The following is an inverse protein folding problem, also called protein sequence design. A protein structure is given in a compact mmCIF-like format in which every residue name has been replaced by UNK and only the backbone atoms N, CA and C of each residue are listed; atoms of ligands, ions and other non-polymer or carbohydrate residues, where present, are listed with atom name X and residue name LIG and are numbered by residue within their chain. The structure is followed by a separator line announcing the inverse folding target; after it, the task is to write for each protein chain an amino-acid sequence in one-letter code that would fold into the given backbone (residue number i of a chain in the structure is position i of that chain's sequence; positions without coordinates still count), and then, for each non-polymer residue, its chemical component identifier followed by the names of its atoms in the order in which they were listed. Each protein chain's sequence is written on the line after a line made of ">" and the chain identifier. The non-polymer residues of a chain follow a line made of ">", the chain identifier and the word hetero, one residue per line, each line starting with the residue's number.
data_IF_076047453152
#
_entry.id   IF_076047453152
#
_cell.length_a   1.000
_cell.length_b   1.000
_cell.length_c   1.000
_cell.angle_alpha   90.00
_cell.angle_beta   90.00
_cell.angle_gamma   90.00
#
_symmetry.space_group_name_H-M   'P 1'
#
loop_
_entity.id
_entity.type
_entity.pdbx_description
1 polymer ?
#
# COMPACT_ATOMS: atom_id res chain seq x y z
N UNK A 1 53.93 -5.40 18.98
CA UNK A 1 52.92 -6.34 18.90
C UNK A 1 51.72 -5.85 19.27
N UNK A 2 50.68 -5.55 18.28
CA UNK A 2 49.71 -4.78 18.28
C UNK A 2 48.77 -5.84 17.68
N UNK A 3 48.00 -6.32 18.51
CA UNK A 3 46.57 -7.67 17.83
C UNK A 3 45.72 -6.74 17.80
N UNK A 4 45.94 -6.92 16.39
CA UNK A 4 43.85 -5.93 16.16
C UNK A 4 42.86 -6.62 16.10
N UNK A 5 42.31 -6.73 17.22
CA UNK A 5 40.83 -7.09 17.28
C UNK A 5 39.60 -7.36 16.10
N UNK A 6 39.46 -8.03 15.68
CA UNK A 6 38.51 -8.16 13.91
C UNK A 6 37.76 -7.81 14.69
N UNK A 7 36.31 -7.46 14.64
CA UNK A 7 34.71 -6.85 15.07
C UNK A 7 34.41 -7.46 14.25
N UNK A 8 34.13 -9.00 14.24
CA UNK A 8 33.08 -9.70 13.32
C UNK A 8 31.99 -9.17 13.84
N UNK A 9 31.32 -8.46 12.52
CA UNK A 9 29.50 -8.03 12.56
C UNK A 9 28.91 -8.84 12.69
N UNK A 10 28.01 -9.80 13.99
CA UNK A 10 27.68 -10.77 13.59
C UNK A 10 26.11 -10.17 12.83
N UNK A 11 25.80 -10.15 11.55
CA UNK A 11 24.53 -10.72 11.26
C UNK A 11 23.70 -10.71 11.98
N UNK A 12 22.85 -10.47 12.42
CA UNK A 12 21.67 -10.35 12.76
C UNK A 12 20.30 -10.78 12.14
N UNK A 13 20.29 -11.86 11.75
CA UNK A 13 19.49 -13.03 10.87
C UNK A 13 17.97 -12.34 11.28
N UNK A 14 17.60 -11.51 10.09
CA UNK A 14 15.89 -10.50 10.50
C UNK A 14 15.28 -11.63 10.57
N UNK A 15 14.39 -11.61 12.04
CA UNK A 15 13.81 -12.65 11.99
C UNK A 15 12.55 -12.56 10.52
N UNK A 16 12.11 -13.48 9.95
CA UNK A 16 10.94 -13.68 8.82
C UNK A 16 9.87 -12.94 9.62
N UNK A 17 9.40 -12.49 8.77
CA UNK A 17 7.61 -11.71 8.83
C UNK A 17 6.74 -11.98 8.55
N UNK A 18 5.29 -12.47 8.78
CA UNK A 18 4.14 -13.13 8.18
C UNK A 18 3.48 -11.80 8.16
N UNK A 19 3.31 -11.71 6.68
CA UNK A 19 2.53 -10.82 5.80
C UNK A 19 0.94 -11.58 5.24
N UNK A 20 0.31 -10.63 5.40
CA UNK A 20 -0.84 -11.28 4.86
C UNK A 20 -1.84 -10.01 4.11
N UNK A 21 -1.68 -10.24 2.30
CA UNK A 21 -2.36 -9.30 1.34
C UNK A 21 -4.02 -9.87 1.51
N UNK A 22 -4.52 -8.65 1.32
CA UNK A 22 -6.08 -8.98 1.17
C UNK A 22 -6.45 -8.27 -0.30
N UNK A 23 -6.44 -8.93 -1.53
CA UNK A 23 -6.89 -8.85 -3.01
C UNK A 23 -5.68 -9.17 -3.46
N UNK A 24 -6.10 -9.86 -4.66
CA UNK A 24 -5.10 -10.63 -5.49
C UNK A 24 -5.03 -9.36 -6.66
N UNK A 25 -5.32 -8.67 -6.98
CA UNK A 25 -5.44 -7.49 -8.52
C UNK A 25 -3.95 -7.20 -8.70
N UNK A 26 -4.19 -6.64 -9.56
CA UNK A 26 -2.54 -6.25 -10.14
C UNK A 26 -1.62 -5.80 -8.92
N UNK A 27 -2.27 -4.90 -8.16
CA UNK A 27 -0.82 -4.41 -6.97
C UNK A 27 -0.89 -5.18 -5.78
N UNK A 28 -1.81 -5.78 -5.66
CA UNK A 28 -1.78 -6.41 -4.24
C UNK A 28 -0.84 -7.81 -4.32
N UNK A 29 -0.59 -8.39 -5.91
CA UNK A 29 -0.17 -9.11 -6.55
C UNK A 29 1.49 -9.03 -6.48
N UNK A 30 2.02 -7.58 -7.52
CA UNK A 30 2.71 -7.32 -7.26
C UNK A 30 3.56 -7.01 -5.95
N UNK A 31 2.84 -6.64 -4.92
CA UNK A 31 3.19 -5.87 -4.19
C UNK A 31 3.53 -7.22 -2.96
N UNK A 32 3.46 -8.48 -3.36
CA UNK A 32 4.44 -9.59 -2.79
C UNK A 32 5.57 -9.67 -3.26
N UNK A 33 6.38 -9.08 -4.06
CA UNK A 33 7.66 -9.36 -4.95
C UNK A 33 8.37 -8.53 -3.76
N UNK A 34 8.67 -7.27 -3.43
CA UNK A 34 9.34 -6.90 -2.52
C UNK A 34 9.47 -7.47 -1.65
N UNK A 35 7.57 -7.68 -1.01
CA UNK A 35 7.82 -8.85 0.74
C UNK A 35 8.73 -9.95 0.97
N UNK A 36 8.18 -10.76 -0.75
CA UNK A 36 9.13 -11.99 -0.57
C UNK A 36 10.83 -11.63 -0.45
N UNK A 37 11.47 -10.52 -1.19
CA UNK A 37 12.54 -10.41 -1.28
C UNK A 37 13.16 -9.59 -0.26
N UNK A 38 12.33 -9.65 0.78
CA UNK A 38 13.14 -9.01 1.99
C UNK A 38 12.56 -10.38 2.77
N UNK A 39 12.52 -11.35 2.72
CA UNK A 39 12.27 -13.22 3.29
C UNK A 39 11.47 -12.78 4.32
N UNK A 40 10.30 -12.75 3.69
CA UNK A 40 9.25 -12.62 4.57
C UNK A 40 8.59 -13.89 4.31
N UNK A 41 7.58 -14.12 4.97
CA UNK A 41 6.51 -15.34 4.62
C UNK A 41 5.14 -14.95 4.34
N UNK A 42 4.85 -14.97 3.03
CA UNK A 42 3.62 -14.00 2.21
C UNK A 42 2.88 -14.66 1.61
N UNK A 43 1.40 -14.38 2.34
CA UNK A 43 0.23 -15.23 2.27
C UNK A 43 -0.68 -13.72 1.60
N UNK A 44 -1.32 -14.51 0.52
CA UNK A 44 -2.45 -13.63 -0.16
C UNK A 44 -3.48 -14.41 -0.47
N UNK A 45 -4.51 -13.26 -0.49
CA UNK A 45 -6.26 -13.87 -0.94
C UNK A 45 -7.07 -13.09 -1.07
N UNK A 46 -7.87 -13.61 -1.63
CA UNK A 46 -8.46 -13.31 -3.09
C UNK A 46 -10.19 -13.08 -2.47
N UNK A 47 -11.06 -12.32 -2.05
CA UNK A 47 -12.22 -12.62 -1.62
C UNK A 47 -13.66 -12.94 -3.06
N UNK A 48 -13.07 -11.72 -4.36
CA UNK A 48 -14.37 -11.63 -4.95
C UNK A 48 -13.91 -12.77 -6.42
N UNK A 49 -12.44 -12.42 -6.92
CA UNK A 49 -12.09 -13.45 -8.10
C UNK A 49 -11.69 -14.90 -8.22
N UNK A 50 -12.81 -15.15 -8.36
CA UNK A 50 -12.89 -17.05 -8.55
C UNK A 50 -11.93 -17.25 -9.92
N UNK A 51 -11.46 -16.74 -11.09
CA UNK A 51 -10.50 -16.75 -11.80
C UNK A 51 -9.29 -16.83 -11.16
N UNK A 52 -8.94 -15.47 -10.45
CA UNK A 52 -7.88 -14.84 -9.64
C UNK A 52 -7.37 -16.82 -9.12
N UNK A 53 -8.16 -17.25 -7.84
CA UNK A 53 -7.75 -18.45 -6.94
C UNK A 53 -7.34 -19.24 -8.23
N UNK A 54 -8.50 -19.87 -9.37
CA UNK A 54 -8.14 -20.62 -10.05
C UNK A 54 -7.07 -21.02 -10.56
N UNK A 55 -6.32 -19.62 -11.08
CA UNK A 55 -5.26 -19.42 -11.62
C UNK A 55 -3.85 -19.33 -10.36
N UNK A 56 -3.79 -18.71 -9.32
CA UNK A 56 -3.18 -19.19 -8.30
C UNK A 56 -2.68 -20.63 -7.53
N UNK A 57 -3.61 -21.42 -8.33
CA UNK A 57 -3.76 -23.16 -7.96
C UNK A 57 -2.89 -23.76 -8.94
N UNK A 58 -2.87 -23.15 -9.96
CA UNK A 58 -2.05 -23.68 -11.34
C UNK A 58 -0.42 -23.81 -10.53
N UNK A 59 0.42 -24.61 -11.48
CA UNK A 59 1.76 -24.75 -10.87
C UNK A 59 2.24 -23.20 -11.23
N UNK A 60 2.22 -22.40 -12.37
CA UNK A 60 2.70 -21.39 -12.35
C UNK A 60 2.64 -20.40 -11.95
N UNK A 61 1.45 -20.03 -11.18
CA UNK A 61 0.90 -18.88 -10.81
C UNK A 61 0.92 -17.71 -11.66
N UNK A 62 0.42 -18.22 -12.63
CA UNK A 62 0.05 -17.14 -14.16
C UNK A 62 -0.80 -15.70 -12.93
N UNK A 63 -0.28 -14.39 -13.26
CA UNK A 63 -1.32 -13.29 -12.94
C UNK A 63 -1.37 -12.77 -14.32
N UNK A 64 -2.94 -12.45 -15.07
CA UNK A 64 -2.59 -12.40 -16.81
C UNK A 64 -2.92 -10.81 -16.43
N UNK A 65 -3.30 -9.68 -15.53
CA UNK A 65 -3.18 -8.58 -15.80
C UNK A 65 -1.42 -7.74 -15.20
N UNK A 66 -0.56 -8.66 -15.11
CA UNK A 66 0.68 -8.63 -14.42
C UNK A 66 1.34 -8.97 -16.02
N UNK A 67 1.16 -9.83 -16.29
CA UNK A 67 1.94 -10.78 -17.06
C UNK A 67 3.18 -11.73 -16.69
N UNK A 68 3.00 -11.95 -15.38
CA UNK A 68 4.28 -12.69 -15.43
C UNK A 68 3.44 -13.73 -14.20
N UNK A 69 4.72 -14.67 -13.85
CA UNK A 69 4.37 -15.86 -12.95
C UNK A 69 4.82 -15.39 -11.56
N UNK A 70 3.85 -15.31 -10.37
CA UNK A 70 4.18 -14.90 -9.51
C UNK A 70 5.19 -15.89 -8.77
N UNK A 71 5.78 -15.17 -7.60
CA UNK A 71 6.61 -16.35 -6.77
C UNK A 71 6.26 -17.37 -6.14
N UNK A 72 7.37 -18.52 -6.75
CA UNK A 72 6.79 -19.61 -6.56
C UNK A 72 6.59 -20.01 -4.80
N UNK A 73 7.50 -19.06 -3.63
CA UNK A 73 7.21 -19.19 -2.28
C UNK A 73 6.17 -18.18 -1.66
N UNK A 74 5.29 -17.75 -2.72
CA UNK A 74 4.15 -17.10 -2.79
C UNK A 74 3.17 -17.90 -2.02
N UNK A 75 2.14 -18.01 -0.85
CA UNK A 75 1.32 -18.74 -0.44
C UNK A 75 0.04 -18.37 -0.55
N UNK A 76 -0.81 -19.27 -0.90
CA UNK A 76 -2.23 -18.58 -1.06
C UNK A 76 -3.39 -19.26 -0.32
N UNK A 77 -4.32 -18.35 0.02
CA UNK A 77 -4.94 -19.37 1.09
C UNK A 77 -6.42 -18.20 0.79
N UNK A 78 -7.12 -19.23 1.16
CA UNK A 78 -9.34 -18.65 0.89
C UNK A 78 -9.45 -17.72 1.83
N UNK A 79 -9.85 -16.80 0.93
CA UNK A 79 -10.37 -15.66 2.26
C UNK A 79 -11.45 -16.17 3.04
N UNK A 80 -10.89 -16.38 4.47
CA UNK A 80 -12.15 -16.22 5.63
C UNK A 80 -12.00 -15.54 6.55
N UNK A 81 -13.26 -15.25 7.27
CA UNK A 81 -13.10 -14.28 8.90
C UNK A 81 -11.93 -14.97 9.74
N UNK A 82 -12.03 -16.38 10.15
CA UNK A 82 -10.68 -17.28 10.52
C UNK A 82 -9.64 -16.36 10.61
N UNK A 83 -9.37 -16.71 8.74
CA UNK A 83 -8.06 -16.06 8.17
C UNK A 83 -7.33 -14.32 9.15
N UNK A 84 -8.27 -13.64 9.44
CA UNK A 84 -7.91 -12.09 9.96
C UNK A 84 -7.67 -12.61 11.44
N UNK A 85 -8.14 -13.49 12.03
CA UNK A 85 -7.78 -13.62 13.54
C UNK A 85 -6.49 -14.20 13.65
N UNK A 86 -6.08 -14.60 12.61
CA UNK A 86 -4.71 -15.06 12.71
C UNK A 86 -3.35 -14.20 12.91
N UNK A 87 -2.35 -14.81 13.76
CA UNK A 87 -1.35 -13.80 14.04
C UNK A 87 -0.44 -13.58 12.78
N UNK A 88 -0.56 -12.12 12.52
CA UNK A 88 0.07 -11.34 11.50
C UNK A 88 1.17 -10.42 11.92
N UNK A 89 2.66 -10.10 11.42
CA UNK A 89 3.26 -8.93 11.28
C UNK A 89 2.34 -8.05 10.90
N UNK A 90 2.03 -7.72 9.79
CA UNK A 90 1.46 -6.78 8.63
C UNK A 90 0.13 -7.78 8.33
N UNK A 91 -0.90 -6.38 7.89
CA UNK A 91 -1.90 -6.87 7.18
C UNK A 91 -2.44 -6.46 6.61
N UNK A 92 -2.21 -6.29 4.76
CA UNK A 92 -2.30 -5.26 3.80
C UNK A 92 -3.55 -4.99 3.03
N UNK A 93 -4.57 -4.24 3.21
CA UNK A 93 -5.44 -4.30 2.13
C UNK A 93 -5.00 -3.45 1.23
N UNK A 94 -5.46 -4.26 -0.19
CA UNK A 94 -4.94 -3.98 -1.80
C UNK A 94 -6.19 -4.56 -2.63
N UNK A 95 -7.76 -4.35 -1.80
CA UNK A 95 -8.77 -4.40 -2.58
C UNK A 95 -9.28 -2.97 -3.41
N UNK A 96 -10.37 -3.14 -4.25
CA UNK A 96 -10.65 -2.20 -4.99
C UNK A 96 -11.39 -1.15 -3.86
N UNK A 97 -11.92 0.52 -4.56
CA UNK A 97 -12.85 1.27 -3.44
C UNK A 97 -14.22 0.26 -2.93
N UNK A 98 -14.35 -0.11 -3.81
CA UNK A 98 -15.64 -0.91 -3.51
C UNK A 98 -15.68 -1.93 -2.27
N UNK A 99 -14.42 -2.52 -2.42
CA UNK A 99 -14.19 -3.83 -1.49
C UNK A 99 -13.83 -3.50 -0.28
N UNK A 100 -13.89 -2.08 0.11
CA UNK A 100 -13.47 -1.34 1.70
C UNK A 100 -14.28 -1.62 2.57
N UNK A 101 -16.17 -1.53 2.09
CA UNK A 101 -17.02 -1.87 3.00
C UNK A 101 -17.33 -3.21 3.24
N UNK A 102 -16.50 -3.77 2.64
CA UNK A 102 -16.83 -5.62 2.70
C UNK A 102 -15.61 -5.90 3.85
N UNK A 103 -14.28 -5.07 3.66
CA UNK A 103 -13.30 -5.67 4.44
C UNK A 103 -13.16 -5.25 5.79
N UNK A 104 -13.93 -3.85 6.06
CA UNK A 104 -14.18 -3.09 7.15
C UNK A 104 -15.51 -3.72 8.20
N UNK A 105 -16.48 -4.50 7.25
CA UNK A 105 -17.34 -5.14 7.80
C UNK A 105 -16.53 -6.39 8.69
N UNK A 106 -15.96 -6.87 7.91
CA UNK A 106 -14.65 -8.41 8.56
C UNK A 106 -14.49 -7.65 10.04
N UNK A 107 -13.26 -6.41 9.61
CA UNK A 107 -12.44 -6.13 10.50
C UNK A 107 -12.99 -5.42 11.94
N UNK A 108 -14.45 -5.14 11.69
CA UNK A 108 -15.36 -4.54 13.05
C UNK A 108 -15.28 -5.29 14.09
N UNK A 109 -15.26 -6.36 14.19
CA UNK A 109 -15.83 -7.02 15.34
C UNK A 109 -14.36 -7.65 15.76
N UNK A 110 -13.54 -7.68 14.90
CA UNK A 110 -12.17 -8.22 15.51
C UNK A 110 -10.75 -6.87 16.23
N UNK A 111 -10.27 -7.34 17.32
CA UNK A 111 -9.08 -7.09 17.45
C UNK A 111 -8.01 -7.28 17.51
N UNK A 112 -7.49 -6.59 16.30
CA UNK A 112 -6.74 -6.38 15.41
C UNK A 112 -5.50 -6.04 16.04
N UNK A 113 -4.21 -6.36 16.58
CA UNK A 113 -3.29 -6.26 17.28
C UNK A 113 -2.02 -5.63 15.81
N UNK A 114 -2.25 -6.25 15.02
CA UNK A 114 -1.19 -6.15 13.85
C UNK A 114 -1.64 -4.69 13.27
N UNK A 115 -0.24 -4.16 12.48
CA UNK A 115 -0.98 -2.92 11.81
C UNK A 115 -1.14 -3.57 10.38
N UNK A 116 -1.84 -2.46 9.98
CA UNK A 116 -2.55 -2.35 8.73
C UNK A 116 -1.93 -1.21 7.72
N UNK A 117 -1.99 -1.85 6.72
CA UNK A 117 -1.52 -1.07 5.45
C UNK A 117 -2.27 -1.18 4.29
N UNK A 118 -2.76 -0.08 4.22
CA UNK A 118 -4.20 0.40 3.40
C UNK A 118 -3.02 0.64 1.88
N UNK A 119 -3.62 0.07 0.26
CA UNK A 119 -2.88 0.56 -0.88
C UNK A 119 -3.75 1.10 -1.44
N UNK A 120 -4.96 1.06 -1.15
CA UNK A 120 -6.80 1.18 -1.86
C UNK A 120 -6.46 2.56 -2.14
N UNK A 121 -6.59 3.25 -3.70
CA UNK A 121 -6.54 4.51 -3.90
C UNK A 121 -8.00 4.82 -3.84
N UNK A 122 -8.18 6.07 -3.46
CA UNK A 122 -9.68 7.04 -3.54
C UNK A 122 -10.22 7.72 -2.45
N UNK A 123 -11.41 8.57 -2.80
CA UNK A 123 -12.02 9.35 -1.82
C UNK A 123 -13.46 8.71 -1.75
N UNK A 124 -14.27 8.64 -0.72
CA UNK A 124 -15.63 7.78 -0.89
C UNK A 124 -16.32 9.09 -0.34
N UNK A 125 -17.58 9.44 -1.04
CA UNK A 125 -18.46 10.60 -0.62
C UNK A 125 -19.57 10.00 0.32
N UNK A 126 -19.67 10.07 1.86
CA UNK A 126 -20.51 9.75 2.38
C UNK A 126 -21.94 10.47 2.59
N UNK A 127 -23.06 9.86 2.17
CA UNK A 127 -24.09 10.49 2.47
C UNK A 127 -24.68 10.87 3.15
N UNK A 128 -24.32 10.47 4.48
CA UNK A 128 -25.19 10.60 5.98
C UNK A 128 -24.43 12.11 6.40
N UNK A 129 -23.27 12.33 6.23
CA UNK A 129 -22.76 13.50 6.55
C UNK A 129 -22.31 14.20 5.60
N UNK A 130 -22.52 14.43 4.35
CA UNK A 130 -22.26 15.18 3.00
C UNK A 130 -20.67 15.51 2.74
N UNK A 131 -20.13 14.56 3.43
CA UNK A 131 -18.74 14.82 3.50
C UNK A 131 -17.55 13.78 2.29
N UNK A 132 -16.77 14.03 2.05
CA UNK A 132 -15.52 13.48 1.21
C UNK A 132 -14.98 12.79 2.52
N UNK A 133 -14.56 11.89 2.61
CA UNK A 133 -13.84 10.88 3.23
C UNK A 133 -12.66 9.96 2.69
N UNK A 134 -11.27 9.71 3.68
CA UNK A 134 -10.15 9.60 2.96
C UNK A 134 -10.60 7.97 3.67
N UNK A 135 -9.97 7.22 2.62
CA UNK A 135 -10.44 5.65 3.03
C UNK A 135 -9.94 5.18 4.65
N UNK A 136 -8.73 5.84 5.13
CA UNK A 136 -8.25 5.59 6.77
C UNK A 136 -9.38 6.19 7.16
N UNK A 137 -9.96 7.12 7.08
CA UNK A 137 -11.27 7.71 8.17
C UNK A 137 -12.11 6.83 8.14
N UNK A 138 -12.58 6.68 6.64
CA UNK A 138 -13.85 5.72 6.48
C UNK A 138 -13.98 4.01 7.20
N UNK A 139 -13.07 3.86 7.13
CA UNK A 139 -12.26 2.21 8.12
C UNK A 139 -12.35 2.68 9.43
N UNK A 140 -12.15 3.88 10.22
CA UNK A 140 -12.31 4.20 11.44
C UNK A 140 -13.08 4.87 12.24
N UNK A 141 -13.84 5.59 11.19
CA UNK A 141 -15.58 6.10 11.31
C UNK A 141 -16.44 5.14 11.75
N UNK A 142 -16.38 4.36 11.05
CA UNK A 142 -17.64 2.95 10.45
C UNK A 142 -17.06 1.93 10.82
N UNK A 143 -16.35 1.82 10.90
CA UNK A 143 -15.77 0.02 11.03
C UNK A 143 -14.76 0.15 12.62
N UNK A 144 -14.79 1.08 13.16
CA UNK A 144 -13.64 1.52 14.06
C UNK A 144 -12.22 0.93 14.44
N UNK A 145 -11.61 0.56 12.82
CA UNK A 145 -10.49 -0.22 12.94
C UNK A 145 -9.08 1.28 12.95
N UNK A 146 -8.65 0.22 14.05
CA UNK A 146 -7.35 1.08 14.39
C UNK A 146 -5.71 1.08 13.60
N UNK A 147 -5.20 1.73 14.11
CA UNK A 147 -3.43 1.34 13.64
C UNK A 147 -3.36 1.08 12.32
N UNK A 148 -4.06 1.76 11.72
CA UNK A 148 -3.87 1.99 9.73
C UNK A 148 -2.55 2.97 9.69
N UNK A 149 -1.98 2.57 8.41
CA UNK A 149 -1.33 2.90 7.80
C UNK A 149 -1.77 3.10 6.40
N UNK A 150 -0.82 3.96 5.58
CA UNK A 150 -1.14 3.86 4.03
C UNK A 150 -0.52 3.85 3.38
N UNK A 151 0.01 3.62 2.22
CA UNK A 151 1.06 3.55 1.22
C UNK A 151 0.59 4.22 0.21
N UNK A 152 1.16 5.08 -0.94
CA UNK A 152 1.07 5.94 -1.81
C UNK A 152 2.01 6.03 -2.24
N UNK A 153 2.21 6.40 -3.85
CA UNK A 153 3.33 6.63 -4.52
C UNK A 153 3.45 6.89 -5.89
N UNK A 154 3.92 6.95 -6.71
CA UNK A 154 4.55 6.71 -8.32
C UNK A 154 4.33 5.38 -8.71
N UNK A 155 3.66 4.58 -7.88
CA UNK A 155 3.71 2.91 -8.61
C UNK A 155 2.97 2.56 -9.69
N UNK A 156 3.04 1.84 -10.45
CA UNK A 156 2.87 0.89 -11.78
C UNK A 156 3.17 -0.35 -11.00
N UNK A 157 1.86 -1.11 -10.48
CA UNK A 157 1.91 -2.65 -10.33
C UNK A 157 2.62 -3.56 -11.92
N UNK A 158 2.66 -3.54 -12.93
CA UNK A 158 3.09 -4.06 -13.40
C UNK A 158 4.86 -3.61 -13.36
N UNK A 159 5.16 -2.32 -13.17
CA UNK A 159 6.76 -2.12 -12.95
C UNK A 159 7.24 -2.19 -11.96
N UNK A 160 6.54 -2.41 -10.54
CA UNK A 160 6.70 -2.85 -9.65
C UNK A 160 7.39 -4.87 -9.67
N UNK A 161 6.38 -5.21 -9.92
CA UNK A 161 5.88 -6.99 -10.59
C UNK A 161 7.49 -6.94 -11.49
N UNK A 162 8.14 -6.03 -12.04
CA UNK A 162 9.07 -6.45 -13.09
C UNK A 162 10.64 -5.88 -12.22
N UNK A 163 10.32 -5.14 -10.74
CA UNK A 163 11.42 -4.88 -9.81
C UNK A 163 12.19 -3.54 -10.28
N UNK A 164 11.28 -2.52 -11.01
CA UNK A 164 11.46 -1.06 -12.06
C UNK A 164 11.95 -0.64 -10.57
N UNK A 165 12.41 0.79 -10.31
CA UNK A 165 12.85 1.80 -9.50
C UNK A 165 11.54 2.58 -9.16
N UNK A 166 10.97 2.44 -7.92
CA UNK A 166 9.88 3.28 -7.22
C UNK A 166 10.40 3.58 -6.19
N UNK A 167 9.98 4.98 -5.89
CA UNK A 167 9.56 5.90 -4.26
C UNK A 167 8.19 5.50 -3.91
N UNK A 168 7.99 4.98 -2.51
CA UNK A 168 6.26 4.95 -2.20
C UNK A 168 6.35 6.11 -0.93
N UNK A 169 5.58 6.51 -0.54
CA UNK A 169 5.70 6.87 0.88
C UNK A 169 4.82 6.15 1.75
N UNK A 170 5.50 5.49 3.08
CA UNK A 170 4.28 5.06 4.14
C UNK A 170 3.73 5.88 5.44
N UNK A 171 2.31 6.58 4.96
CA UNK A 171 1.95 7.62 5.99
C UNK A 171 1.45 6.75 7.62
N UNK A 172 1.89 6.90 8.58
CA UNK A 172 1.30 6.26 10.03
C UNK A 172 1.32 7.95 11.04
N UNK A 173 0.18 7.82 11.78
CA UNK A 173 0.63 9.02 12.77
C UNK A 173 1.32 8.72 13.42
N UNK A 174 2.04 7.08 13.74
CA UNK A 174 3.26 7.33 15.01
C UNK A 174 4.41 6.64 13.76
N UNK A 175 5.16 7.66 13.52
CA UNK A 175 6.53 7.29 12.39
C UNK A 175 7.11 6.18 12.95
N UNK A 176 7.25 5.57 13.85
CA UNK A 176 7.83 5.18 14.40
C UNK A 176 7.06 3.36 13.63
N UNK A 177 6.03 3.41 14.03
CA UNK A 177 5.31 2.11 13.06
C UNK A 177 5.29 2.49 11.31
N UNK A 178 5.45 3.27 10.91
CA UNK A 178 5.50 3.68 8.98
C UNK A 178 6.59 2.61 8.99
N UNK A 179 7.95 3.58 9.76
CA UNK A 179 9.20 2.73 9.60
C UNK A 179 9.55 1.61 9.95
N UNK A 180 8.79 1.04 10.72
CA UNK A 180 8.98 -0.64 10.88
C UNK A 180 8.52 -1.21 9.72
N UNK A 181 7.22 -0.80 9.26
CA UNK A 181 6.34 -1.77 8.14
C UNK A 181 7.72 -1.40 6.31
N UNK A 182 8.02 -0.12 6.38
CA UNK A 182 9.02 0.06 5.49
C UNK A 182 10.19 -0.92 5.92
N UNK A 183 10.77 -1.22 6.51
CA UNK A 183 11.49 -2.42 6.92
C UNK A 183 11.64 -3.73 6.36
N UNK A 184 9.73 -4.13 6.43
CA UNK A 184 9.44 -5.11 5.71
C UNK A 184 9.32 -5.12 4.09
N UNK A 185 9.70 -4.49 3.53
CA UNK A 185 9.09 -3.65 2.31
C UNK A 185 10.50 -3.11 1.54
N UNK A 186 11.09 -2.22 1.86
CA UNK A 186 11.95 -1.96 0.87
C UNK A 186 12.88 -2.66 0.14
N UNK A 187 12.98 -2.31 -0.44
CA UNK A 187 14.56 -3.09 -1.60
C UNK A 187 15.27 -1.64 -2.41
N UNK A 188 16.52 -2.55 -3.11
CA UNK A 188 16.79 -1.92 -4.12
C UNK A 188 15.95 -1.15 -4.82
N UNK A 189 14.91 -1.08 -5.63
CA UNK A 189 14.25 -0.64 -6.01
C UNK A 189 12.95 -0.47 -5.29
N UNK A 190 12.44 -0.59 -4.57
CA UNK A 190 10.88 -0.11 -4.11
C UNK A 190 11.85 0.79 -2.39
N UNK A 191 11.93 2.04 -2.94
CA UNK A 191 12.14 3.10 -1.98
C UNK A 191 11.11 3.30 -1.09
N UNK A 192 11.19 3.34 0.20
CA UNK A 192 10.45 4.16 1.03
C UNK A 192 10.31 4.91 1.77
N UNK A 193 9.60 5.90 1.96
CA UNK A 193 9.64 7.62 2.45
C UNK A 193 8.38 7.41 3.74
N UNK A 194 8.63 8.31 4.83
CA UNK A 194 7.67 7.95 5.61
C UNK A 194 6.98 9.53 5.92
N UNK A 195 5.75 9.59 6.65
CA UNK A 195 5.37 10.81 7.04
C UNK A 195 4.10 10.52 8.02
N UNK A 196 4.01 11.67 8.77
CA UNK A 196 2.69 11.29 9.80
C UNK A 196 1.65 12.05 9.34
N UNK A 197 1.90 12.57 7.90
CA UNK A 197 0.37 12.97 7.61
C UNK A 197 -0.41 11.84 6.84
N UNK A 198 -1.49 11.45 7.26
CA UNK A 198 -1.93 10.26 6.76
C UNK A 198 -3.10 10.70 5.66
N UNK A 199 -3.50 11.87 6.11
CA UNK A 199 -4.57 12.47 5.44
C UNK A 199 -4.32 12.83 3.86
N UNK A 200 -3.75 14.07 3.94
CA UNK A 200 -2.61 14.39 2.85
C UNK A 200 -1.86 13.41 2.08
N UNK A 201 -1.48 12.57 2.29
CA UNK A 201 -1.15 11.36 1.58
C UNK A 201 -2.25 10.59 0.96
N UNK A 202 -2.87 10.51 1.56
CA UNK A 202 -4.10 9.86 0.78
C UNK A 202 -5.34 10.64 -0.57
N UNK A 203 -5.35 11.83 -0.30
CA UNK A 203 -5.73 13.35 -1.01
C UNK A 203 -4.46 13.29 -1.78
N UNK A 204 -3.69 13.64 -2.11
CA UNK A 204 -2.82 13.55 -2.86
C UNK A 204 -2.39 12.38 -4.03
N UNK A 205 -2.63 11.20 -3.83
CA UNK A 205 -2.84 9.36 -3.66
C UNK A 205 -4.40 9.82 -4.90
N UNK A 206 -5.04 9.53 -4.22
CA UNK A 206 -6.37 9.90 -5.19
C UNK A 206 -6.29 11.20 -6.14
N UNK A 207 -6.02 12.63 -6.00
CA UNK A 207 -6.08 13.40 -7.26
C UNK A 207 -5.04 13.02 -8.00
N UNK A 208 -3.85 12.80 -7.89
CA UNK A 208 -2.86 12.92 -8.53
C UNK A 208 -2.80 12.57 -10.09
N UNK A 209 -3.86 11.24 -10.42
CA UNK A 209 -4.14 11.17 -11.66
C UNK A 209 -4.61 11.72 -12.89
N UNK A 210 -5.39 12.67 -12.18
CA UNK A 210 -6.00 13.51 -12.75
C UNK A 210 -5.76 14.84 -12.89
N UNK A 211 -4.52 15.08 -12.70
CA UNK A 211 -3.39 16.12 -13.05
C UNK A 211 -2.45 15.56 -13.98
N UNK A 212 -2.24 14.15 -13.63
CA UNK A 212 -1.42 14.04 -14.42
C UNK A 212 -1.72 14.03 -16.43
N UNK A 213 -2.95 13.28 -15.97
CA UNK A 213 -3.97 13.73 -17.76
C UNK A 213 -4.18 15.10 -17.72
N UNK A 214 -4.63 16.40 -17.21
CA UNK A 214 -4.45 17.69 -17.36
C UNK A 214 -2.64 17.78 -18.18
N UNK A 215 -1.83 17.28 -16.76
CA UNK A 215 -0.61 17.86 -17.34
C UNK A 215 0.03 17.43 -18.61
N UNK A 216 -0.57 15.91 -19.24
CA UNK A 216 -0.33 15.49 -20.47
C UNK A 216 -1.15 16.16 -21.73
N UNK A 217 -2.04 16.38 -21.02
CA UNK A 217 -3.41 17.40 -22.40
C UNK A 217 -2.41 18.30 -23.02
N UNK A 218 -0.86 18.69 -22.27
CA UNK A 218 -0.39 19.77 -22.80
C UNK A 218 -0.23 20.15 -23.92
N UNK A 219 -0.08 20.90 -25.12
CA UNK A 219 0.02 20.98 -26.49
C UNK A 219 1.61 21.30 -26.51
N UNK A 220 2.13 21.23 -25.42
CA UNK A 220 4.17 21.94 -25.28
C UNK A 220 4.85 22.06 -23.91
N UNK A 221 5.94 21.87 -24.22
CA UNK A 221 6.58 21.80 -22.59
C UNK A 221 5.91 22.77 -21.79
N UNK A 222 5.92 24.54 -22.69
CA UNK A 222 6.45 25.06 -21.63
C UNK A 222 4.43 25.55 -20.99
N UNK A 223 3.46 24.81 -21.72
CA UNK A 223 1.80 24.08 -21.45
C UNK A 223 1.78 23.42 -20.12
N UNK A 224 2.44 22.04 -20.72
CA UNK A 224 2.60 21.17 -19.26
C UNK A 224 3.31 21.55 -18.41
N UNK A 225 4.42 22.64 -18.44
CA UNK A 225 5.31 23.06 -17.28
C UNK A 225 4.19 23.78 -16.18
N UNK A 226 3.68 24.69 -16.91
CA UNK A 226 2.17 25.82 -16.32
C UNK A 226 1.48 24.85 -15.81
N UNK A 227 1.04 23.74 -16.20
CA UNK A 227 -0.41 22.81 -15.66
C UNK A 227 0.21 22.24 -14.50
N UNK A 228 1.63 21.92 -14.97
CA UNK A 228 2.11 21.22 -13.68
C UNK A 228 2.36 22.22 -11.92
N UNK A 229 2.68 23.18 -12.53
CA UNK A 229 2.77 24.40 -11.45
C UNK A 229 1.38 24.48 -10.72
N UNK A 230 0.42 24.70 -11.75
CA UNK A 230 -0.96 25.13 -11.22
C UNK A 230 -1.59 24.00 -10.52
N UNK A 231 -1.23 22.79 -11.15
CA UNK A 231 -1.39 21.24 -10.46
C UNK A 231 -0.93 21.33 -8.68
N UNK A 232 0.23 21.69 -8.56
CA UNK A 232 1.20 21.68 -7.40
C UNK A 232 -0.05 22.66 -6.58
N UNK A 233 -0.10 23.92 -6.78
CA UNK A 233 -1.04 25.05 -6.27
C UNK A 233 -2.07 23.89 -5.73
N UNK A 234 -2.75 24.12 -6.62
CA UNK A 234 -4.34 23.05 -6.24
C UNK A 234 -4.38 22.44 -4.93
N UNK A 235 -3.19 21.48 -5.47
CA UNK A 235 -3.24 20.55 -4.22
C UNK A 235 -2.85 20.53 -3.26
N UNK A 236 -2.41 21.72 -2.87
CA UNK A 236 -2.00 22.52 -1.68
C UNK A 236 -3.17 22.67 -0.98
N UNK A 237 -4.69 23.71 -2.10
CA UNK A 237 -5.39 23.99 -1.65
C UNK A 237 -6.37 22.57 -1.11
N UNK A 238 -6.17 21.69 -2.06
CA UNK A 238 -7.16 20.50 -1.52
C UNK A 238 -6.91 19.80 -0.44
N UNK A 239 -5.33 19.52 0.00
CA UNK A 239 -4.43 18.70 0.92
C UNK A 239 -4.83 19.80 2.39
N UNK A 240 -5.52 20.86 2.33
CA UNK A 240 -5.06 21.72 3.36
C UNK A 240 -7.29 21.94 3.82
N UNK A 241 -8.20 21.84 2.94
CA UNK A 241 -8.96 21.35 2.93
C UNK A 241 -9.38 20.76 3.74
N UNK A 242 -8.84 19.42 3.24
CA UNK A 242 -9.02 18.10 3.99
C UNK A 242 -8.18 17.96 5.90
N UNK A 243 -7.08 19.01 5.82
CA UNK A 243 -6.63 19.02 6.98
C UNK A 243 -5.06 18.53 6.92
N UNK A 244 -5.11 17.68 6.13
CA UNK A 244 -3.47 17.41 5.26
C UNK A 244 -2.81 18.86 5.59
N UNK A 245 -0.91 18.29 5.42
CA UNK A 245 0.08 19.03 6.33
C UNK A 245 0.52 19.39 4.78
N UNK A 246 1.00 21.27 3.93
CA UNK A 246 1.58 21.49 3.36
C UNK A 246 2.88 20.52 2.77
N UNK A 247 3.32 20.30 3.82
CA UNK A 247 5.05 19.51 3.66
C UNK A 247 4.54 18.24 2.84
N UNK A 248 3.19 17.53 2.64
CA UNK A 248 2.88 16.31 2.10
C UNK A 248 3.15 16.18 0.46
N UNK A 249 2.96 17.20 -0.16
CA UNK A 249 3.53 17.79 -1.91
C UNK A 249 4.82 17.46 -2.20
#
# INVERSE_FOLDING_TARGET
>A
MGQSKKKTSRFRLKKMKKILIIGGGAMGSAFTVPCLENNNSVTITEPYSKTFIKNLSSKNKFHSALKINLPKKLKFRKFSSNLLNEKFDLIVIALSLSGIDFIGKQLKNLNIKSPILVLTKGLKYEKKSKRILTISEQLKKNYNVSNLSVLKGPCLAKELARKNQTSVVIANRNIKIAKSIGKFISTKYYLTEYSKDVVGVEVCSAIKNIYSMIIGAGQSLNSSSNLFQKSILEMKYLIKYFKGKDETI
#
